data_IF_033309755889
#
_entry.id   IF_033309755889
#
_cell.length_a   1.000
_cell.length_b   1.000
_cell.length_c   1.000
_cell.angle_alpha   90.00
_cell.angle_beta   90.00
_cell.angle_gamma   90.00
#
_symmetry.space_group_name_H-M   'P 1'
#
loop_
_entity.id
_entity.type
_entity.pdbx_description
1 polymer ?
#
# COMPACT_ATOMS: atom_id res chain seq x y z
N UNK A 1 -0.53 14.38 2.12
CA UNK A 1 0.15 13.44 1.22
C UNK A 1 -1.19 12.23 0.83
N UNK A 2 -0.92 12.26 -0.54
CA UNK A 2 -1.53 11.71 -0.98
C UNK A 2 -1.39 10.06 -1.90
N UNK A 3 -0.48 9.48 -0.96
CA UNK A 3 -0.11 7.65 -1.02
C UNK A 3 1.56 8.15 -1.25
N UNK A 4 2.02 6.75 -1.33
CA UNK A 4 3.36 6.49 -1.97
C UNK A 4 3.89 5.81 -2.90
N UNK A 5 4.83 6.20 -3.61
CA UNK A 5 5.27 4.75 -4.91
C UNK A 5 6.22 4.52 -4.63
N UNK A 6 6.73 3.18 -4.93
CA UNK A 6 8.10 2.56 -5.25
C UNK A 6 8.24 1.81 -5.35
N UNK A 7 9.69 1.93 -6.74
CA UNK A 7 10.05 0.71 -7.18
C UNK A 7 10.99 -0.54 -6.75
N UNK A 8 11.24 -1.35 -6.71
CA UNK A 8 11.89 -2.70 -6.07
C UNK A 8 11.97 -3.65 -7.00
N UNK A 9 13.17 -3.69 -6.91
CA UNK A 9 13.98 -5.14 -7.82
C UNK A 9 14.35 -5.81 -7.23
N UNK A 10 13.58 -7.20 -7.02
CA UNK A 10 14.11 -8.59 -6.42
C UNK A 10 14.06 -9.49 -7.59
N UNK A 11 15.18 -10.18 -7.27
CA UNK A 11 15.86 -11.28 -8.43
C UNK A 11 15.67 -10.32 -9.97
N UNK A 12 15.13 -11.05 -10.40
CA UNK A 12 15.27 -10.65 -12.19
C UNK A 12 13.69 -9.78 -12.53
N UNK A 13 12.59 -9.70 -11.13
CA UNK A 13 11.71 -8.90 -11.54
C UNK A 13 11.88 -7.44 -11.06
N UNK A 14 10.98 -6.88 -11.95
CA UNK A 14 10.74 -5.12 -11.20
C UNK A 14 9.40 -5.05 -10.60
N UNK A 15 8.86 -4.56 -9.26
CA UNK A 15 7.83 -4.52 -8.64
C UNK A 15 7.76 -3.03 -8.20
N UNK A 16 6.76 -2.72 -9.07
CA UNK A 16 6.13 -0.89 -8.62
C UNK A 16 4.65 -1.08 -7.31
N UNK A 17 5.23 -0.21 -6.54
CA UNK A 17 4.24 -0.46 -5.27
C UNK A 17 3.80 0.74 -4.79
N UNK A 18 2.24 0.81 -5.54
CA UNK A 18 1.41 2.35 -5.33
C UNK A 18 0.32 2.27 -3.94
N UNK A 19 0.57 2.96 -2.57
CA UNK A 19 -0.14 2.56 -1.90
C UNK A 19 -0.67 4.12 -1.53
N UNK A 20 -2.00 4.04 -1.76
CA UNK A 20 -3.09 5.78 -1.50
C UNK A 20 -4.53 5.46 -0.25
N UNK A 21 -4.73 6.26 0.27
CA UNK A 21 -5.67 6.58 1.08
C UNK A 21 -6.63 6.58 -0.12
N UNK A 22 -8.02 6.54 0.09
CA UNK A 22 -9.24 6.11 -0.75
C UNK A 22 -10.24 6.95 -0.70
N UNK A 23 -10.02 8.03 0.85
CA UNK A 23 -10.57 8.96 1.09
C UNK A 23 -12.28 8.42 2.32
N UNK A 24 -12.70 9.51 2.49
CA UNK A 24 -13.78 9.25 3.39
C UNK A 24 -14.60 8.52 3.20
N UNK A 25 -15.37 8.22 1.53
CA UNK A 25 -16.47 8.05 1.41
C UNK A 25 -16.33 5.93 1.16
N UNK A 26 -14.93 5.46 0.96
CA UNK A 26 -14.40 4.55 1.22
C UNK A 26 -13.89 3.77 2.40
N UNK A 27 -12.83 4.61 3.27
CA UNK A 27 -12.55 4.85 4.61
C UNK A 27 -11.72 3.28 4.45
N UNK A 28 -10.81 3.32 3.72
CA UNK A 28 -9.52 2.18 3.20
C UNK A 28 -8.61 2.65 2.54
N UNK A 29 -7.35 2.11 2.94
CA UNK A 29 -6.06 2.37 2.42
C UNK A 29 -5.62 1.43 1.40
N UNK A 30 -5.67 1.26 -0.29
CA UNK A 30 -4.99 0.52 -1.28
C UNK A 30 -3.30 0.49 -1.62
N UNK A 31 -3.30 -0.89 -1.36
CA UNK A 31 -1.61 -0.94 -2.24
C UNK A 31 -2.03 -1.74 -3.49
N UNK A 32 -1.75 -1.15 -4.08
CA UNK A 32 -1.54 -1.89 -5.70
C UNK A 32 0.07 -2.39 -5.94
N UNK A 33 0.35 -3.34 -6.41
CA UNK A 33 1.38 -4.35 -6.51
C UNK A 33 1.42 -4.57 -8.25
N UNK A 34 2.25 -4.03 -9.19
CA UNK A 34 2.73 -4.31 -10.16
C UNK A 34 3.90 -5.27 -10.89
N UNK A 35 3.85 -6.05 -11.39
CA UNK A 35 5.21 -6.59 -11.76
C UNK A 35 5.09 -6.56 -13.31
N UNK A 36 6.32 -6.21 -14.09
CA UNK A 36 6.09 -6.13 -15.71
C UNK A 36 4.86 -5.58 -15.88
N UNK A 37 4.23 -4.72 -15.81
CA UNK A 37 3.33 -3.69 -16.38
C UNK A 37 2.24 -4.67 -16.17
N UNK A 38 1.70 -5.01 -15.23
CA UNK A 38 0.58 -5.92 -14.67
C UNK A 38 0.08 -5.64 -12.93
N UNK A 39 -0.71 -5.68 -13.02
CA UNK A 39 -1.47 -5.94 -11.33
C UNK A 39 -0.98 -7.27 -11.44
N UNK A 40 -0.52 -7.59 -10.45
CA UNK A 40 -0.22 -8.62 -9.47
C UNK A 40 -1.22 -9.05 -8.72
N UNK A 41 -1.14 -7.92 -7.48
CA UNK A 41 -2.53 -7.88 -6.62
C UNK A 41 -2.40 -6.46 -5.78
N UNK A 42 -3.96 -6.76 -5.34
CA UNK A 42 -4.08 -5.31 -4.63
C UNK A 42 -4.44 -5.41 -3.11
N UNK A 43 -3.85 -4.66 -2.61
CA UNK A 43 -4.13 -5.37 -0.45
C UNK A 43 -5.21 -4.01 -0.30
N UNK A 44 -6.36 -4.45 1.00
CA UNK A 44 -6.90 -3.19 1.34
C UNK A 44 -6.54 -3.15 2.58
N UNK A 45 -6.63 -2.01 3.55
CA UNK A 45 -6.42 -1.75 4.62
C UNK A 45 -7.49 -0.93 5.49
N UNK A 46 -9.27 -1.56 5.70
CA UNK A 46 -9.76 -0.48 6.05
C UNK A 46 -9.32 0.31 7.58
N UNK A 47 -9.88 1.19 8.05
CA UNK A 47 -9.86 2.26 9.05
C UNK A 47 -11.05 2.75 9.56
N UNK A 48 -11.87 2.28 9.05
CA UNK A 48 -13.53 2.44 9.45
C UNK A 48 -13.27 2.48 11.39
N UNK A 49 -12.67 1.52 12.06
CA UNK A 49 -12.78 1.06 13.32
C UNK A 49 -11.85 2.24 14.15
N UNK A 50 -11.16 2.73 13.23
CA UNK A 50 -10.00 3.44 14.41
C UNK A 50 -9.94 5.12 13.95
N UNK A 51 -10.99 5.29 13.24
CA UNK A 51 -11.38 6.94 13.32
C UNK A 51 -12.12 7.43 14.50
N UNK A 52 -11.54 8.25 15.55
CA UNK A 52 -12.12 9.36 16.44
C UNK A 52 -12.80 10.73 15.14
N UNK A 53 -13.81 11.10 15.21
CA UNK A 53 -14.49 12.37 14.42
C UNK A 53 -12.89 13.16 14.27
N UNK A 54 -12.66 13.98 13.31
CA UNK A 54 -11.95 14.78 13.32
C UNK A 54 -10.58 14.57 12.90
N UNK A 55 -9.91 13.10 13.87
CA UNK A 55 -8.74 12.46 14.07
C UNK A 55 -8.23 11.74 12.56
N UNK A 56 -9.12 12.51 11.51
CA UNK A 56 -8.43 11.74 9.73
C UNK A 56 -6.67 12.18 9.37
N UNK A 57 -7.09 13.78 9.49
CA UNK A 57 -5.80 14.11 9.08
C UNK A 57 -4.54 13.42 9.95
N UNK A 58 -4.45 12.79 11.14
CA UNK A 58 -3.50 12.53 11.67
C UNK A 58 -3.42 11.41 11.79
N UNK A 59 -4.56 10.56 11.88
CA UNK A 59 -4.61 8.94 11.97
C UNK A 59 -3.97 8.16 10.64
N UNK A 60 -4.65 9.01 9.27
CA UNK A 60 -5.22 7.92 7.95
C UNK A 60 -2.77 8.43 7.32
N UNK A 61 -2.60 9.54 7.63
CA UNK A 61 -1.56 9.40 6.73
C UNK A 61 0.07 8.45 7.31
N UNK A 62 0.24 8.61 8.56
CA UNK A 62 1.12 7.41 9.55
C UNK A 62 0.38 5.59 8.86
N UNK A 63 -0.77 5.25 8.54
CA UNK A 63 -1.39 4.52 8.47
C UNK A 63 -1.00 3.75 7.30
N UNK A 64 -0.93 4.87 6.09
CA UNK A 64 -0.44 4.71 4.42
C UNK A 64 0.38 4.24 4.53
N UNK A 65 1.77 5.21 5.38
CA UNK A 65 3.26 5.15 5.23
C UNK A 65 3.47 3.99 6.07
N UNK A 66 3.09 3.06 7.08
CA UNK A 66 3.14 1.65 7.76
C UNK A 66 2.40 1.19 6.34
N UNK A 67 1.43 0.91 6.19
CA UNK A 67 1.17 -0.60 5.21
C UNK A 67 2.38 -0.22 3.88
N UNK A 68 2.62 0.69 3.05
CA UNK A 68 3.32 0.91 2.35
C UNK A 68 4.80 0.21 2.38
N UNK A 69 5.09 0.89 3.87
CA UNK A 69 7.12 0.39 4.12
C UNK A 69 6.86 -1.17 4.23
N UNK A 70 5.40 -1.84 5.18
CA UNK A 70 5.29 -3.52 5.03
C UNK A 70 5.15 -3.91 3.73
N UNK A 71 4.79 -3.39 2.96
CA UNK A 71 4.55 -4.00 1.38
C UNK A 71 5.87 -4.21 0.70
N UNK A 72 6.10 -3.15 0.96
CA UNK A 72 7.97 -3.07 0.53
C UNK A 72 9.02 -4.08 1.27
N UNK A 73 8.40 -4.46 1.93
CA UNK A 73 9.41 -5.07 3.17
C UNK A 73 9.12 -6.90 2.94
N UNK A 74 7.99 -7.09 2.29
CA UNK A 74 7.29 -8.50 2.07
C UNK A 74 7.45 -8.52 0.28
N UNK A 75 7.97 -7.10 -0.43
CA UNK A 75 8.69 -7.59 -1.60
C UNK A 75 9.57 -8.04 -1.64
N UNK A 76 10.98 -7.63 -0.68
CA UNK A 76 12.09 -7.87 -0.64
C UNK A 76 12.62 -8.83 -0.07
N UNK A 77 11.36 -9.49 0.79
CA UNK A 77 11.54 -11.01 1.83
C UNK A 77 11.05 -11.88 0.51
N UNK A 78 10.68 -11.59 -0.85
CA UNK A 78 10.34 -12.43 -1.67
C UNK A 78 8.86 -13.15 -1.58
N UNK A 79 7.80 -12.59 -1.16
CA UNK A 79 6.77 -12.96 -0.26
C UNK A 79 6.11 -13.10 -1.82
N UNK A 80 6.17 -11.99 -2.90
CA UNK A 80 5.29 -11.82 -4.49
C UNK A 80 5.73 -12.73 -5.44
N UNK A 81 6.79 -13.74 -5.43
CA UNK A 81 8.08 -13.94 -6.66
C UNK A 81 6.99 -15.47 -7.07
N UNK A 82 6.14 -16.04 -6.46
CA UNK A 82 5.21 -17.20 -6.65
C UNK A 82 3.81 -16.61 -7.28
N UNK A 83 3.56 -15.54 -7.44
CA UNK A 83 2.12 -14.74 -8.08
C UNK A 83 3.04 -14.29 -9.87
#
# INVERSE_FOLDING_TARGET
MSGFNTEIIHGNKKYHIQTQDKGPPYNYIETIIYCSGRVLTTRRFAYSSYLPQGSRETVVPPLVKKQHERICQQVKEGRFDHL
#
